data_IF_575975159437
#
_entry.id   IF_575975159437
#
_cell.length_a   1.000
_cell.length_b   1.000
_cell.length_c   1.000
_cell.angle_alpha   90.00
_cell.angle_beta   90.00
_cell.angle_gamma   90.00
#
_symmetry.space_group_name_H-M   'P 1'
#
loop_
_entity.id
_entity.type
_entity.pdbx_description
1 polymer ?
#
# COMPACT_ATOMS: atom_id res chain seq x y z
N UNK A 1 -9.99 9.74 36.36
CA UNK A 1 -10.49 9.13 35.21
C UNK A 1 -9.52 8.64 34.35
N UNK A 2 -9.31 7.35 33.86
CA UNK A 2 -8.51 6.59 33.32
C UNK A 2 -8.07 4.89 33.79
N UNK A 3 -9.08 4.65 33.35
CA UNK A 3 -8.62 3.25 33.80
C UNK A 3 -8.95 1.67 32.35
N UNK A 4 -8.77 2.48 31.43
CA UNK A 4 -8.50 1.58 30.14
C UNK A 4 -6.85 0.96 30.17
N UNK A 5 -7.11 -0.12 30.48
CA UNK A 5 -5.71 -1.15 29.83
C UNK A 5 -5.99 -0.63 28.22
N UNK A 6 -4.13 -0.18 27.94
CA UNK A 6 -4.10 -0.32 26.57
C UNK A 6 -2.64 -1.07 25.69
N UNK A 7 -3.56 -1.76 24.98
CA UNK A 7 -2.33 -2.67 24.62
C UNK A 7 -1.71 -2.06 23.36
N UNK A 8 -0.54 -1.66 23.34
CA UNK A 8 0.47 -0.91 21.95
C UNK A 8 1.31 -2.33 21.39
N UNK A 9 0.77 -2.80 19.85
CA UNK A 9 1.54 -3.71 18.96
C UNK A 9 2.02 -3.01 17.69
N UNK A 10 3.27 -3.22 17.69
CA UNK A 10 3.86 -2.46 16.03
C UNK A 10 5.50 -2.80 16.44
N UNK A 11 6.18 -2.16 15.26
CA UNK A 11 7.57 -2.74 15.06
C UNK A 11 8.09 -1.36 14.59
N UNK A 12 8.92 -0.91 15.53
CA UNK A 12 9.72 0.58 15.69
C UNK A 12 10.74 0.67 14.52
N UNK A 13 10.95 -0.85 13.46
CA UNK A 13 11.88 -0.98 12.40
C UNK A 13 11.33 -0.20 11.31
N UNK A 14 10.01 -0.62 11.24
CA UNK A 14 9.59 0.05 10.27
C UNK A 14 9.15 1.39 9.77
N UNK A 15 8.22 1.81 9.14
CA UNK A 15 7.85 3.30 8.53
C UNK A 15 7.70 4.40 9.81
N UNK A 16 8.55 5.16 9.80
CA UNK A 16 7.85 6.57 10.75
C UNK A 16 6.34 6.99 10.77
N UNK A 17 5.72 7.79 11.37
CA UNK A 17 5.00 8.42 11.48
C UNK A 17 5.40 9.39 10.28
N UNK A 18 4.02 9.81 9.41
CA UNK A 18 3.74 10.34 7.83
C UNK A 18 3.48 12.19 8.99
N UNK A 19 4.56 12.79 8.93
CA UNK A 19 4.33 14.27 9.47
C UNK A 19 3.84 15.19 8.08
N UNK A 20 2.53 15.36 7.47
CA UNK A 20 2.57 16.14 6.57
C UNK A 20 3.32 18.03 6.56
N UNK A 21 4.29 18.45 5.03
CA UNK A 21 5.27 18.99 5.38
C UNK A 21 6.20 19.03 6.70
N UNK A 22 6.30 18.18 7.50
CA UNK A 22 7.21 18.11 8.40
C UNK A 22 8.51 17.71 8.28
N UNK A 23 9.71 18.32 9.51
CA UNK A 23 10.76 17.98 9.13
C UNK A 23 11.47 16.31 9.56
N UNK A 24 12.31 16.06 9.20
CA UNK A 24 13.21 14.58 9.83
C UNK A 24 12.73 14.57 11.11
N UNK A 25 13.05 16.04 11.99
CA UNK A 25 12.71 16.32 13.34
C UNK A 25 11.09 15.80 13.90
N UNK A 26 10.94 16.44 13.22
CA UNK A 26 9.34 16.53 13.65
C UNK A 26 8.67 14.90 13.29
N UNK A 27 8.72 13.72 12.60
CA UNK A 27 8.85 12.51 12.58
C UNK A 27 9.60 12.16 13.72
N UNK A 28 10.60 12.17 14.32
CA UNK A 28 10.96 11.48 15.17
C UNK A 28 10.38 12.04 16.87
N UNK A 29 9.78 13.64 16.46
CA UNK A 29 9.01 13.66 17.94
C UNK A 29 7.99 13.31 17.77
N UNK A 30 6.81 12.27 16.10
CA UNK A 30 5.92 12.27 16.70
C UNK A 30 5.66 11.07 16.86
N UNK A 31 6.90 10.11 17.02
CA UNK A 31 7.31 8.60 17.50
C UNK A 31 6.79 8.54 18.63
N UNK A 32 6.05 7.44 18.95
CA UNK A 32 5.86 7.08 20.48
C UNK A 32 6.89 7.17 21.51
N UNK A 33 7.71 6.21 20.64
CA UNK A 33 8.93 6.65 22.14
C UNK A 33 9.96 7.92 22.17
N UNK A 34 9.18 8.68 21.94
CA UNK A 34 9.34 10.64 22.36
C UNK A 34 8.04 10.89 23.32
N UNK A 35 7.40 9.88 23.54
CA UNK A 35 6.14 10.34 24.69
C UNK A 35 6.67 10.33 25.68
N UNK A 36 6.27 11.25 26.74
CA UNK A 36 6.59 10.85 28.12
C UNK A 36 5.27 10.06 28.85
N UNK A 37 5.11 9.17 28.09
CA UNK A 37 4.50 8.02 28.54
C UNK A 37 5.58 7.08 28.49
N UNK A 38 5.94 6.76 27.72
CA UNK A 38 7.17 5.77 26.81
C UNK A 38 7.46 4.85 28.43
N UNK A 39 8.16 6.30 29.63
CA UNK A 39 8.97 5.19 30.26
C UNK A 39 7.79 4.48 31.29
N UNK A 40 7.12 4.96 31.23
CA UNK A 40 5.63 3.93 31.80
C UNK A 40 5.02 2.54 31.47
N UNK A 41 5.72 2.40 29.81
CA UNK A 41 5.18 1.36 28.68
C UNK A 41 6.28 -0.21 29.49
N UNK A 42 5.49 -1.11 29.88
CA UNK A 42 5.55 -2.42 30.19
C UNK A 42 5.97 -2.84 28.86
N UNK A 43 6.96 -3.03 28.30
CA UNK A 43 7.95 -3.61 27.11
C UNK A 43 7.33 -5.41 27.05
N UNK A 44 6.59 -5.71 26.45
CA UNK A 44 6.45 -6.97 26.01
C UNK A 44 7.04 -7.40 24.73
N UNK A 45 8.21 -8.83 24.14
CA UNK A 45 8.75 -8.64 22.99
C UNK A 45 8.59 -10.27 22.14
N UNK A 46 7.96 -10.42 20.96
CA UNK A 46 8.07 -11.50 20.28
C UNK A 46 9.12 -11.62 20.06
N UNK A 47 9.88 -12.98 19.92
CA UNK A 47 11.53 -13.26 19.07
C UNK A 47 11.01 -14.72 18.29
N UNK A 48 10.02 -15.27 17.99
CA UNK A 48 9.33 -16.10 16.98
C UNK A 48 9.00 -15.63 15.78
N UNK A 49 9.66 -15.64 14.82
CA UNK A 49 9.32 -15.04 13.18
C UNK A 49 8.55 -16.22 12.82
N UNK A 50 6.67 -16.43 13.29
CA UNK A 50 5.60 -17.34 12.50
C UNK A 50 5.77 -16.99 11.39
N UNK A 51 5.78 -16.24 10.65
CA UNK A 51 6.16 -16.04 8.83
C UNK A 51 6.43 -17.53 8.30
N UNK A 52 8.02 -17.46 8.99
CA UNK A 52 9.21 -18.01 8.44
C UNK A 52 8.55 -19.70 9.15
N UNK A 53 8.40 -19.39 9.95
CA UNK A 53 7.87 -20.89 10.59
C UNK A 53 6.65 -21.71 10.11
N UNK A 54 5.79 -20.95 9.81
CA UNK A 54 4.60 -21.42 9.18
C UNK A 54 5.00 -21.45 7.26
N UNK A 55 6.02 -21.46 7.09
CA UNK A 55 6.16 -21.42 5.26
C UNK A 55 6.94 -22.76 5.02
N UNK A 56 6.69 -23.37 4.11
CA UNK A 56 6.85 -24.48 3.62
C UNK A 56 8.76 -24.23 2.38
N UNK A 57 9.09 -22.77 3.03
CA UNK A 57 9.88 -22.50 1.74
C UNK A 57 11.71 -22.52 2.60
N UNK A 58 12.08 -23.21 1.73
CA UNK A 58 13.55 -23.77 2.41
C UNK A 58 14.57 -22.55 2.47
N UNK A 59 14.42 -21.40 1.95
CA UNK A 59 15.21 -19.99 1.98
C UNK A 59 14.74 -19.16 3.00
N UNK A 60 13.27 -19.38 3.65
CA UNK A 60 12.12 -17.94 4.61
C UNK A 60 13.56 -17.84 5.87
N UNK A 61 14.58 -18.88 6.41
CA UNK A 61 15.48 -18.76 7.26
C UNK A 61 16.20 -17.58 6.75
N UNK A 62 17.10 -18.11 6.42
CA UNK A 62 18.45 -17.42 5.79
C UNK A 62 17.73 -15.15 4.79
N UNK A 63 16.61 -15.16 3.88
CA UNK A 63 16.13 -14.30 4.01
C UNK A 63 15.29 -13.22 5.17
N UNK A 64 14.97 -13.81 6.12
CA UNK A 64 14.60 -13.18 7.64
C UNK A 64 15.34 -12.89 8.00
N UNK A 65 16.46 -13.39 8.29
CA UNK A 65 18.27 -13.00 9.53
C UNK A 65 18.00 -11.76 8.75
N UNK A 66 18.45 -12.03 7.21
CA UNK A 66 19.07 -10.41 6.42
C UNK A 66 18.04 -9.28 6.92
N UNK A 67 16.33 -9.85 6.97
CA UNK A 67 15.68 -8.07 7.16
C UNK A 67 15.66 -7.58 8.60
N UNK A 68 16.20 -8.76 9.72
CA UNK A 68 16.37 -8.48 10.79
C UNK A 68 17.42 -7.53 11.27
N UNK A 69 18.23 -8.44 10.30
CA UNK A 69 19.60 -7.19 10.17
C UNK A 69 19.80 -5.58 9.84
N UNK A 70 18.91 -5.62 8.54
CA UNK A 70 18.20 -4.57 7.95
C UNK A 70 17.57 -3.56 9.05
N UNK A 71 16.69 -3.99 9.66
CA UNK A 71 15.90 -3.36 10.01
C UNK A 71 16.46 -3.01 11.53
N UNK A 72 17.23 -3.85 12.35
CA UNK A 72 18.30 -3.61 13.26
C UNK A 72 19.02 -1.88 12.96
N UNK A 73 19.87 -1.83 11.49
CA UNK A 73 20.84 -1.07 11.18
C UNK A 73 21.90 -2.33 11.30
N UNK A 74 22.17 -3.05 11.68
CA UNK A 74 23.53 -4.37 12.13
C UNK A 74 23.92 -4.43 10.17
N UNK A 75 23.11 -4.80 8.99
CA UNK A 75 23.51 -4.71 7.86
C UNK A 75 24.30 -3.84 7.35
N UNK A 76 25.71 -4.18 6.83
CA UNK A 76 26.58 -3.12 6.50
C UNK A 76 26.32 -1.96 5.07
N UNK A 77 25.89 -1.01 5.25
CA UNK A 77 25.48 0.34 4.62
C UNK A 77 26.55 1.30 4.32
N UNK A 78 26.68 1.67 3.08
CA UNK A 78 27.65 2.33 2.44
C UNK A 78 26.77 3.80 1.78
N UNK A 79 26.89 5.33 2.05
CA UNK A 79 26.21 6.17 1.69
C UNK A 79 24.90 6.23 1.93
N UNK A 80 24.28 5.37 3.32
CA UNK A 80 22.83 4.89 3.70
C UNK A 80 22.29 4.63 2.60
N UNK A 81 23.06 3.85 1.99
CA UNK A 81 22.83 2.32 0.57
C UNK A 81 22.94 1.10 1.47
N UNK A 82 22.29 0.14 1.20
CA UNK A 82 22.34 -1.37 1.14
C UNK A 82 22.69 -2.06 -0.12
N UNK A 83 23.55 -2.90 -0.12
CA UNK A 83 23.31 -3.92 -1.39
C UNK A 83 22.94 -5.05 -1.19
N UNK A 84 21.64 -5.31 -1.65
CA UNK A 84 20.61 -6.62 -1.59
C UNK A 84 21.59 -7.67 -2.34
N UNK A 85 21.76 -9.21 -2.03
CA UNK A 85 22.50 -10.09 -2.45
C UNK A 85 21.90 -10.64 -3.83
N UNK A 86 22.54 -10.81 -4.97
CA UNK A 86 22.11 -10.99 -6.27
C UNK A 86 21.09 -12.16 -5.79
N UNK A 87 21.26 -13.28 -4.80
CA UNK A 87 20.75 -14.57 -5.00
C UNK A 87 19.36 -14.35 -4.04
N UNK A 88 18.53 -12.94 -3.70
CA UNK A 88 17.36 -12.69 -2.84
C UNK A 88 16.98 -12.18 -4.13
N UNK A 89 16.67 -11.03 -4.80
CA UNK A 89 16.05 -10.64 -6.05
C UNK A 89 16.64 -10.59 -7.49
N UNK A 90 15.36 -10.39 -8.12
CA UNK A 90 16.29 -10.15 -9.85
C UNK A 90 15.82 -8.81 -9.87
N UNK A 91 17.00 -8.57 -10.46
CA UNK A 91 16.85 -6.72 -10.82
C UNK A 91 16.31 -6.61 -12.20
N UNK A 92 15.81 -5.89 -12.31
CA UNK A 92 15.27 -5.32 -13.97
C UNK A 92 15.50 -3.93 -14.36
N UNK A 93 15.71 -3.87 -15.46
CA UNK A 93 15.98 -2.08 -15.89
C UNK A 93 14.88 -1.06 -16.28
N UNK A 94 13.52 -1.68 -16.53
CA UNK A 94 12.84 -0.99 -16.86
C UNK A 94 11.45 -1.68 -16.04
N UNK A 95 10.30 -0.91 -15.98
CA UNK A 95 8.65 -0.71 -15.67
C UNK A 95 7.91 -1.77 -16.18
N UNK A 96 8.38 -2.29 -17.58
CA UNK A 96 7.90 -2.98 -18.57
C UNK A 96 8.35 -4.79 -17.95
N UNK A 97 9.41 -4.81 -17.91
CA UNK A 97 10.17 -6.21 -17.44
C UNK A 97 9.65 -6.41 -15.78
N UNK A 98 9.51 -5.26 -14.91
CA UNK A 98 9.19 -5.74 -13.71
C UNK A 98 7.44 -5.95 -13.72
N UNK A 99 6.49 -6.17 -14.59
CA UNK A 99 5.21 -5.95 -15.06
C UNK A 99 5.27 -7.30 -15.27
N UNK A 100 5.84 -7.44 -16.83
CA UNK A 100 5.82 -9.03 -17.61
C UNK A 100 6.45 -9.88 -16.48
N UNK A 101 7.84 -10.18 -15.51
CA UNK A 101 7.74 -10.91 -14.02
C UNK A 101 6.80 -10.80 -13.66
N UNK A 102 6.13 -10.01 -13.18
CA UNK A 102 5.05 -10.17 -11.55
C UNK A 102 4.16 -10.65 -11.63
N UNK A 103 3.42 -10.10 -13.44
CA UNK A 103 1.92 -10.43 -14.11
C UNK A 103 2.41 -10.96 -15.28
N UNK A 104 2.91 -12.26 -15.80
CA UNK A 104 3.00 -13.03 -17.06
C UNK A 104 1.68 -12.66 -17.51
N UNK A 105 1.01 -12.96 -18.70
CA UNK A 105 0.16 -12.79 -19.45
C UNK A 105 -1.21 -11.82 -18.92
N UNK A 106 -0.63 -10.58 -18.42
CA UNK A 106 -1.75 -10.08 -17.82
C UNK A 106 -2.92 -9.27 -18.69
N UNK A 107 -2.80 -9.59 -20.00
CA UNK A 107 -3.77 -9.05 -20.73
C UNK A 107 -5.23 -9.78 -20.37
N UNK A 108 -5.04 -11.29 -20.49
CA UNK A 108 -6.06 -12.38 -20.30
C UNK A 108 -6.28 -12.36 -18.80
N UNK A 109 -6.57 -11.66 -18.20
CA UNK A 109 -6.35 -11.38 -16.72
C UNK A 109 -8.07 -12.18 -16.57
N UNK A 110 -8.92 -12.26 -17.22
CA UNK A 110 -10.11 -12.88 -16.94
C UNK A 110 -10.17 -14.12 -16.93
N UNK A 111 -9.00 -14.80 -17.21
CA UNK A 111 -8.55 -16.22 -17.49
C UNK A 111 -7.70 -16.68 -15.80
N UNK A 112 -7.56 -15.25 -15.13
CA UNK A 112 -6.55 -16.03 -13.66
C UNK A 112 -7.52 -15.85 -12.66
N UNK A 113 -6.99 -17.08 -12.14
CA UNK A 113 -7.93 -17.61 -10.74
C UNK A 113 -7.78 -15.92 -9.32
N UNK A 114 -8.78 -16.18 -8.42
CA UNK A 114 -8.33 -14.94 -7.72
C UNK A 114 -6.72 -15.22 -6.64
N UNK A 115 -6.45 -16.78 -6.41
CA UNK A 115 -5.54 -16.90 -5.92
C UNK A 115 -4.09 -16.66 -6.38
N UNK A 116 -4.04 -16.67 -7.86
CA UNK A 116 -2.98 -15.86 -9.01
C UNK A 116 -2.69 -14.84 -8.66
N UNK A 117 -3.81 -13.65 -8.15
CA UNK A 117 -3.91 -12.32 -8.39
C UNK A 117 -3.48 -12.39 -6.63
N UNK A 118 -3.88 -12.88 -6.02
CA UNK A 118 -3.71 -12.76 -4.55
C UNK A 118 -1.66 -12.96 -3.98
N UNK A 119 -1.10 -13.63 -4.97
CA UNK A 119 0.25 -13.96 -4.64
C UNK A 119 1.17 -13.01 -5.16
N UNK A 120 0.42 -11.88 -6.13
CA UNK A 120 1.42 -11.03 -6.52
C UNK A 120 0.76 -9.58 -6.23
N UNK A 121 2.05 -8.70 -6.15
CA UNK A 121 1.95 -7.36 -5.68
C UNK A 121 3.51 -6.43 -6.30
N UNK A 122 3.16 -5.29 -6.62
CA UNK A 122 4.22 -4.86 -7.34
C UNK A 122 3.76 -3.35 -5.98
N UNK A 123 5.06 -3.18 -5.55
CA UNK A 123 4.70 -1.77 -4.76
C UNK A 123 6.28 -0.93 -5.15
N UNK A 124 5.60 0.56 -5.13
CA UNK A 124 6.31 1.82 -5.20
C UNK A 124 6.75 2.11 -4.03
N UNK A 125 7.77 3.35 -4.17
CA UNK A 125 7.82 4.67 -2.84
C UNK A 125 7.15 5.26 -2.84
N UNK A 126 6.55 5.45 -4.18
CA UNK A 126 5.71 6.82 -4.10
C UNK A 126 4.21 6.25 -4.68
N UNK A 127 3.36 6.85 -4.61
CA UNK A 127 1.41 6.98 -4.93
C UNK A 127 1.42 7.16 -6.72
N UNK A 128 2.06 8.27 -7.00
CA UNK A 128 1.66 8.79 -8.48
C UNK A 128 2.86 7.68 -8.99
N UNK A 129 3.85 6.69 -8.94
CA UNK A 129 4.39 5.60 -9.38
C UNK A 129 3.44 4.63 -9.25
N UNK A 130 2.77 3.96 -8.52
CA UNK A 130 1.86 3.47 -8.54
C UNK A 130 0.35 3.69 -9.75
N UNK A 131 0.00 4.77 -9.35
CA UNK A 131 -0.84 5.43 -10.07
C UNK A 131 -0.79 4.78 -11.85
N UNK A 132 0.78 5.61 -12.11
CA UNK A 132 1.57 5.04 -13.33
C UNK A 132 0.96 3.73 -13.62
N UNK A 133 1.60 3.09 -13.05
CA UNK A 133 1.92 1.17 -13.22
C UNK A 133 0.36 0.96 -13.54
N UNK A 134 -0.87 0.93 -12.58
CA UNK A 134 -1.99 0.46 -12.29
C UNK A 134 -2.66 0.65 -13.69
N UNK A 135 -2.20 2.40 -14.20
CA UNK A 135 -2.96 2.82 -15.30
C UNK A 135 -2.79 1.67 -16.98
N UNK A 136 -1.01 1.41 -16.63
CA UNK A 136 -0.34 1.31 -17.78
C UNK A 136 -1.16 -0.29 -17.95
N UNK A 137 -0.81 -1.22 -16.49
CA UNK A 137 -1.70 -2.65 -16.12
C UNK A 137 -3.28 -2.61 -16.71
N UNK A 138 -4.06 -1.11 -16.38
CA UNK A 138 -5.32 -1.03 -16.52
C UNK A 138 -5.45 -1.13 -18.53
N UNK A 139 -4.41 -0.74 -19.21
CA UNK A 139 -4.78 -0.71 -20.72
C UNK A 139 -4.37 -1.94 -21.26
N UNK A 140 -3.63 -2.86 -20.65
CA UNK A 140 -3.68 -4.21 -21.21
C UNK A 140 -4.69 -5.14 -20.93
N UNK A 141 -5.57 -5.00 -20.04
CA UNK A 141 -6.75 -5.45 -19.94
C UNK A 141 -7.18 -5.81 -21.27
N UNK A 142 -7.98 -7.02 -21.90
CA UNK A 142 -8.85 -6.89 -22.41
C UNK A 142 -10.21 -6.51 -21.80
N UNK A 143 -11.54 -5.89 -23.13
CA UNK A 143 -12.61 -6.21 -22.41
C UNK A 143 -13.48 -4.62 -22.44
N UNK A 144 -14.43 -3.88 -22.59
CA UNK A 144 -14.88 -2.53 -22.51
C UNK A 144 -14.46 -1.72 -21.18
N UNK A 145 -14.25 -0.93 -21.40
CA UNK A 145 -13.69 -0.14 -20.60
C UNK A 145 -14.81 0.78 -20.16
N UNK A 146 -15.31 1.49 -18.57
CA UNK A 146 -16.10 1.85 -18.24
C UNK A 146 -15.57 3.35 -16.73
N UNK A 147 -16.17 4.40 -17.34
CA UNK A 147 -15.83 5.57 -16.87
C UNK A 147 -17.00 5.35 -15.43
N UNK A 148 -16.35 6.09 -14.14
CA UNK A 148 -17.49 6.19 -12.94
C UNK A 148 -16.79 7.84 -12.59
N UNK A 149 -17.77 9.19 -12.70
CA UNK A 149 -17.04 10.29 -12.28
C UNK A 149 -17.68 10.22 -11.14
N UNK A 150 -16.84 10.80 -10.53
CA UNK A 150 -17.07 11.89 -8.98
C UNK A 150 -18.34 12.63 -8.98
N UNK A 151 -18.87 13.01 -8.32
CA UNK A 151 -19.82 14.59 -7.87
C UNK A 151 -19.46 14.74 -6.77
N UNK A 152 -18.35 16.30 -6.98
CA UNK A 152 -17.73 16.57 -5.73
C UNK A 152 -18.69 18.48 -5.95
N UNK A 153 -18.77 18.49 -5.06
CA UNK A 153 -19.04 19.93 -4.53
C UNK A 153 -18.85 20.61 -3.27
N UNK A 154 -18.84 21.51 -3.27
CA UNK A 154 -18.13 22.31 -1.88
C UNK A 154 -19.50 22.64 -0.83
N UNK A 155 -18.99 22.65 0.54
CA UNK A 155 -20.24 22.47 1.87
C UNK A 155 -20.96 23.62 1.66
N UNK A 156 -20.16 25.54 1.44
CA UNK A 156 -20.35 26.42 1.43
C UNK A 156 -21.00 26.71 0.03
N UNK A 157 -21.85 27.51 -0.41
CA UNK A 157 -22.44 27.91 -1.52
C UNK A 157 -21.55 29.14 -1.62
N UNK A 158 -21.45 29.98 -0.80
CA UNK A 158 -20.63 31.15 -0.83
C UNK A 158 -19.08 30.94 -1.39
N UNK A 159 -18.61 29.84 -1.68
CA UNK A 159 -17.04 29.26 -2.25
C UNK A 159 -17.01 28.43 -2.90
N UNK A 160 -18.57 28.67 -4.14
CA UNK A 160 -18.40 27.75 -5.06
C UNK A 160 -17.94 28.68 -6.38
N UNK A 161 -17.71 30.37 -6.16
CA UNK A 161 -17.17 30.92 -7.38
C UNK A 161 -15.28 30.71 -7.11
N UNK A 162 -15.18 30.67 -5.84
CA UNK A 162 -13.55 30.32 -5.39
C UNK A 162 -12.97 28.85 -6.18
N UNK A 163 -13.87 28.02 -5.71
CA UNK A 163 -13.03 26.45 -6.03
C UNK A 163 -14.06 26.01 -6.90
N UNK A 164 -14.01 26.12 -8.47
CA UNK A 164 -14.70 25.58 -9.62
C UNK A 164 -14.70 24.05 -9.18
N UNK A 165 -15.26 23.66 -10.46
CA UNK A 165 -15.63 22.16 -10.72
C UNK A 165 -14.16 21.23 -10.89
N UNK A 166 -13.40 22.14 -11.82
CA UNK A 166 -12.36 21.62 -12.62
C UNK A 166 -11.30 21.49 -11.44
N UNK A 167 -11.39 22.59 -10.38
CA UNK A 167 -10.26 22.34 -9.44
C UNK A 167 -10.93 21.33 -8.57
N UNK A 168 -11.95 21.10 -8.02
CA UNK A 168 -11.95 19.70 -7.44
C UNK A 168 -12.25 18.70 -7.80
N UNK A 169 -12.12 18.14 -9.44
CA UNK A 169 -12.21 17.10 -10.01
C UNK A 169 -10.46 17.33 -10.23
N UNK A 170 -9.46 17.93 -9.87
CA UNK A 170 -8.60 17.41 -9.80
C UNK A 170 -7.14 17.22 -8.62
N UNK A 171 -8.47 17.80 -7.25
CA UNK A 171 -7.94 17.08 -6.10
C UNK A 171 -7.39 15.29 -6.23
N UNK A 172 -6.76 15.21 -5.18
CA UNK A 172 -6.22 13.63 -5.58
C UNK A 172 -5.98 13.39 -3.63
N UNK A 173 -6.85 13.65 -2.76
CA UNK A 173 -7.22 13.11 -1.31
C UNK A 173 -6.94 12.24 -0.93
N UNK A 174 -6.08 11.65 -0.22
CA UNK A 174 -5.60 10.59 0.36
C UNK A 174 -6.82 9.62 0.83
N UNK A 175 -6.50 8.63 0.59
CA UNK A 175 -7.69 7.21 1.13
C UNK A 175 -9.06 7.66 0.08
N UNK A 176 -9.18 8.26 -0.87
CA UNK A 176 -10.20 8.55 -1.68
C UNK A 176 -10.21 8.09 -3.65
N UNK A 177 -10.98 7.38 -4.34
CA UNK A 177 -10.48 7.36 -5.69
C UNK A 177 -10.56 8.48 -6.17
N UNK A 178 -9.40 8.71 -7.36
CA UNK A 178 -9.97 9.80 -8.21
C UNK A 178 -10.84 10.38 -8.49
N UNK A 179 -11.21 11.27 -9.36
CA UNK A 179 -12.72 12.18 -9.97
C UNK A 179 -12.44 11.09 -10.95
N UNK A 180 -12.35 10.67 -11.83
CA UNK A 180 -12.14 9.47 -13.12
C UNK A 180 -11.52 7.96 -12.60
N UNK A 181 -12.76 7.07 -12.53
CA UNK A 181 -12.62 6.13 -12.12
C UNK A 181 -13.08 5.21 -13.38
N UNK A 182 -11.78 4.47 -14.05
CA UNK A 182 -11.54 3.55 -15.26
C UNK A 182 -11.72 2.60 -14.82
N UNK A 183 -12.47 1.56 -15.08
CA UNK A 183 -12.60 0.30 -14.52
C UNK A 183 -13.00 -1.05 -16.33
N UNK A 184 -12.36 -2.35 -16.12
CA UNK A 184 -12.51 -3.39 -17.12
C UNK A 184 -13.22 -4.27 -16.23
N UNK A 185 -14.30 -5.50 -16.46
CA UNK A 185 -14.03 -6.20 -15.74
C UNK A 185 -13.19 -7.04 -15.83
N UNK A 186 -12.95 -7.86 -14.45
CA UNK A 186 -11.79 -8.40 -14.17
C UNK A 186 -10.74 -7.65 -13.56
N UNK A 187 -10.71 -6.33 -13.09
CA UNK A 187 -9.74 -5.55 -12.78
C UNK A 187 -10.09 -5.75 -11.22
N UNK A 188 -8.38 -6.27 -10.64
CA UNK A 188 -8.22 -5.88 -9.62
C UNK A 188 -8.19 -4.68 -8.94
N UNK A 189 -9.34 -4.85 -7.89
CA UNK A 189 -9.25 -3.35 -7.08
C UNK A 189 -9.29 -4.14 -5.47
N UNK A 190 -8.91 -2.86 -5.06
CA UNK A 190 -9.05 -2.42 -3.46
C UNK A 190 -9.56 -1.40 -2.94
N UNK A 191 -10.75 -1.95 -2.21
CA UNK A 191 -11.53 -1.08 -1.21
C UNK A 191 -11.05 -0.66 0.14
N UNK A 192 -11.52 1.28 0.10
CA UNK A 192 -10.58 2.09 0.47
C UNK A 192 -11.58 2.56 2.04
N UNK A 193 -12.26 1.75 1.78
CA UNK A 193 -13.87 2.24 3.38
C UNK A 193 -14.59 1.03 3.50
N UNK A 194 -14.53 1.14 4.70
CA UNK A 194 -15.20 -0.20 5.68
C UNK A 194 -16.74 -0.07 5.14
N UNK A 195 -17.33 -1.20 4.60
CA UNK A 195 -18.58 -1.48 4.04
C UNK A 195 -19.37 -2.71 4.94
N UNK A 196 -18.23 -3.30 5.41
CA UNK A 196 -18.80 -4.47 6.45
C UNK A 196 -17.72 -5.17 7.27
N UNK A 197 -17.47 -4.81 8.45
CA UNK A 197 -16.78 -5.22 9.48
C UNK A 197 -16.45 -6.68 9.53
N UNK A 198 -15.27 -7.00 9.46
CA UNK A 198 -14.98 -8.59 10.12
C UNK A 198 -14.46 -9.37 7.97
N UNK A 199 -15.19 -8.51 7.14
CA UNK A 199 -15.60 -9.56 5.93
C UNK A 199 -14.93 -8.14 4.93
N UNK A 200 -15.59 -7.18 4.89
CA UNK A 200 -14.87 -6.41 3.80
C UNK A 200 -15.30 -4.92 4.21
N UNK A 201 -13.70 -4.66 4.55
CA UNK A 201 -12.61 -3.85 5.15
C UNK A 201 -11.82 -2.78 4.03
N UNK A 202 -11.47 -1.48 4.36
CA UNK A 202 -10.27 -0.79 3.94
C UNK A 202 -9.12 -2.35 3.60
N UNK A 203 -8.31 -1.84 2.33
CA UNK A 203 -7.21 -3.16 1.99
C UNK A 203 -8.07 -4.45 1.20
N UNK A 204 -9.43 -4.65 1.63
CA UNK A 204 -10.09 -5.51 1.14
C UNK A 204 -9.69 -5.73 -0.09
N UNK A 205 -9.13 -7.02 -1.05
CA UNK A 205 -8.70 -7.27 -2.58
C UNK A 205 -9.82 -7.72 -2.97
N UNK A 206 -10.27 -7.09 -4.13
CA UNK A 206 -11.51 -8.01 -5.24
C UNK A 206 -11.29 -8.32 -6.40
N UNK A 207 -12.22 -8.28 -7.45
CA UNK A 207 -12.04 -8.88 -8.74
C UNK A 207 -13.17 -8.42 -9.40
N UNK A 208 -13.61 -7.40 -10.17
CA UNK A 208 -14.74 -6.66 -10.54
C UNK A 208 -15.40 -7.89 -11.94
N UNK A 209 -16.57 -8.27 -11.15
CA UNK A 209 -17.42 -9.46 -11.63
C UNK A 209 -18.00 -8.85 -13.31
N UNK A 210 -18.79 -7.22 -13.06
CA UNK A 210 -19.66 -6.56 -14.02
C UNK A 210 -19.83 -5.50 -13.55
N UNK A 211 -19.98 -4.24 -14.85
CA UNK A 211 -19.82 -2.99 -14.50
C UNK A 211 -21.02 -2.28 -14.93
N UNK A 212 -22.07 -2.08 -14.22
CA UNK A 212 -23.61 -1.32 -14.04
C UNK A 212 -23.64 0.23 -14.50
N UNK A 213 -24.43 1.03 -15.19
CA UNK A 213 -24.98 2.12 -15.02
C UNK A 213 -25.31 2.92 -14.05
N UNK A 214 -24.47 3.75 -12.96
CA UNK A 214 -25.07 4.05 -12.03
C UNK A 214 -26.46 5.16 -12.39
#
# INVERSE_FOLDING_TARGET
MGGVTALLAGDFRQTLPVVPKGTRTDEVKSCFKRSTLWPKINILKLSKNMRVHLGEEKFAGGFSDLLLEIGNGDYPSFDEMITIPENLCTVVTTVQDLISKIYPDIAHIHDKPMEWLCERVILTPKNDQAAAINDTLLMSFEGEEKVYTSIDTVVNMDDATNYPVEFLNSLKPPGMPYHRLLLRVSTPIMLLRNLKPLKLCSGTRLKVKALHRI
#
